data_IF_035504919026
#
_entry.id   IF_035504919026
#
_cell.length_a   1.000
_cell.length_b   1.000
_cell.length_c   1.000
_cell.angle_alpha   90.00
_cell.angle_beta   90.00
_cell.angle_gamma   90.00
#
_symmetry.space_group_name_H-M   'P 1'
#
loop_
_entity.id
_entity.type
_entity.pdbx_description
1 polymer ?
#
# COMPACT_ATOMS: atom_id res chain seq x y z
N UNK A 1 3.49 59.26 -16.23
CA UNK A 1 2.93 58.91 -15.06
C UNK A 1 1.37 58.22 -15.33
N UNK A 2 1.36 57.27 -14.92
CA UNK A 2 0.13 56.50 -14.83
C UNK A 2 0.18 55.36 -13.88
N UNK A 3 -0.70 55.89 -12.63
CA UNK A 3 -1.17 55.12 -11.16
C UNK A 3 -1.41 54.08 -12.05
N UNK A 4 -1.59 52.55 -11.61
CA UNK A 4 -2.01 52.06 -11.22
C UNK A 4 -2.44 51.88 -9.84
N UNK A 5 -3.91 52.39 -9.99
CA UNK A 5 -4.67 51.76 -8.79
C UNK A 5 -5.02 50.61 -8.09
N UNK A 6 -4.29 49.77 -7.01
CA UNK A 6 -4.23 48.57 -6.70
C UNK A 6 -5.77 48.70 -5.69
N UNK A 7 -6.97 48.09 -6.27
CA UNK A 7 -8.16 47.92 -5.99
C UNK A 7 -8.10 47.25 -4.36
N UNK A 8 -8.17 48.19 -3.36
CA UNK A 8 -8.57 47.03 -1.87
C UNK A 8 -9.83 46.64 -1.97
N UNK A 9 -9.87 44.79 -1.51
CA UNK A 9 -10.39 43.50 -1.52
C UNK A 9 -11.45 44.65 -0.72
N UNK A 10 -13.02 44.55 -0.97
CA UNK A 10 -14.01 45.07 -0.06
C UNK A 10 -14.03 43.77 1.33
N UNK A 11 -14.05 44.17 2.42
CA UNK A 11 -14.68 43.04 3.60
C UNK A 11 -15.63 41.98 3.16
N UNK A 12 -16.06 41.57 2.98
CA UNK A 12 -17.67 40.93 2.86
C UNK A 12 -17.61 40.06 1.44
N UNK A 13 -16.80 40.09 0.83
CA UNK A 13 -16.88 39.16 -0.11
C UNK A 13 -17.18 37.90 -0.23
N UNK A 14 -17.43 36.48 -0.43
CA UNK A 14 -17.30 35.24 -0.46
C UNK A 14 -16.02 34.99 -1.20
N UNK A 15 -14.78 34.58 -0.21
CA UNK A 15 -13.27 33.79 -0.81
C UNK A 15 -14.38 32.67 -1.78
N UNK A 16 -13.63 32.83 -2.95
CA UNK A 16 -13.73 31.87 -3.56
C UNK A 16 -13.30 30.43 -3.61
N UNK A 17 -13.49 29.36 -3.61
CA UNK A 17 -12.87 27.79 -3.28
C UNK A 17 -11.77 28.18 -3.50
N UNK A 18 -10.95 27.30 -2.80
CA UNK A 18 -9.86 27.24 -3.08
C UNK A 18 -9.58 26.68 -4.61
N UNK A 19 -8.01 26.72 -5.32
CA UNK A 19 -8.13 26.69 -6.74
C UNK A 19 -7.21 25.19 -6.73
N UNK A 20 -6.95 24.33 -7.66
CA UNK A 20 -7.07 23.22 -7.72
C UNK A 20 -5.76 22.46 -6.94
N UNK A 21 -4.84 22.86 -6.68
CA UNK A 21 -3.71 22.42 -6.34
C UNK A 21 -3.76 22.51 -4.29
N UNK A 22 -4.59 23.67 -4.06
CA UNK A 22 -5.33 23.26 -2.19
C UNK A 22 -5.81 22.30 -2.17
N UNK A 23 -7.08 21.96 -3.27
CA UNK A 23 -7.35 20.66 -3.29
C UNK A 23 -6.74 19.29 -3.36
N UNK A 24 -6.14 19.47 -4.34
CA UNK A 24 -5.04 17.91 -3.93
C UNK A 24 -4.60 17.42 -2.89
N UNK A 25 -4.21 18.85 -1.82
CA UNK A 25 -3.42 18.52 -0.44
C UNK A 25 -4.62 18.32 0.30
N UNK A 26 -5.81 18.88 0.36
CA UNK A 26 -7.07 18.18 1.10
C UNK A 26 -7.57 16.85 0.52
N UNK A 27 -7.07 16.62 -0.58
CA UNK A 27 -7.79 15.21 -1.00
C UNK A 27 -7.27 14.04 -0.42
N UNK A 28 -5.57 14.44 -0.33
CA UNK A 28 -4.56 13.67 0.44
C UNK A 28 -5.09 12.93 1.31
N UNK A 29 -5.32 14.34 2.41
CA UNK A 29 -5.43 14.28 4.22
C UNK A 29 -6.52 13.44 4.14
N UNK A 30 -7.25 13.93 3.58
CA UNK A 30 -8.69 12.89 3.74
C UNK A 30 -9.35 11.76 3.35
N UNK A 31 -8.03 11.19 2.31
CA UNK A 31 -7.85 9.76 1.94
C UNK A 31 -7.17 9.50 3.12
N UNK A 32 -6.11 9.92 3.79
CA UNK A 32 -5.21 9.52 4.67
C UNK A 32 -5.57 9.48 6.18
N UNK A 33 -7.18 10.64 6.47
CA UNK A 33 -7.83 10.38 7.93
C UNK A 33 -8.64 9.44 7.24
N UNK A 34 -9.33 8.80 5.90
CA UNK A 34 -10.06 7.53 5.98
C UNK A 34 -9.71 6.50 6.26
N UNK A 35 -8.29 6.23 6.11
CA UNK A 35 -7.55 5.00 6.77
C UNK A 35 -7.75 4.60 8.28
N UNK A 36 -7.73 5.84 8.90
CA UNK A 36 -8.05 5.40 10.39
C UNK A 36 -9.50 5.18 10.91
N UNK A 37 -10.61 5.78 9.91
CA UNK A 37 -12.05 5.65 10.15
C UNK A 37 -12.22 3.46 10.41
N UNK A 38 -11.75 2.81 9.34
CA UNK A 38 -11.75 1.52 10.44
C UNK A 38 -11.28 1.06 11.84
N UNK A 39 -10.41 1.36 12.19
CA UNK A 39 -9.81 1.82 13.39
C UNK A 39 -10.71 1.64 14.55
N UNK A 40 -11.37 2.66 14.38
CA UNK A 40 -12.19 2.97 15.30
C UNK A 40 -13.67 2.46 15.32
N UNK A 41 -13.84 1.98 14.18
CA UNK A 41 -15.41 1.43 14.05
C UNK A 41 -15.29 0.36 14.97
N UNK A 42 -13.66 -0.09 14.98
CA UNK A 42 -14.02 -1.16 15.85
C UNK A 42 -14.46 -1.35 16.95
N UNK A 43 -13.96 0.13 17.75
CA UNK A 43 -14.60 0.14 19.23
C UNK A 43 -15.59 0.60 19.58
N UNK A 44 -16.38 0.84 18.38
CA UNK A 44 -17.96 1.21 17.89
C UNK A 44 -18.39 0.28 17.79
N UNK A 45 -18.31 -1.01 17.32
CA UNK A 45 -18.98 -2.00 17.04
C UNK A 45 -18.50 -3.29 17.92
N UNK A 46 -17.62 -3.10 19.15
CA UNK A 46 -17.15 -3.92 19.81
C UNK A 46 -18.39 -3.94 21.00
N UNK A 47 -19.32 -3.29 21.16
CA UNK A 47 -20.28 -3.18 21.89
C UNK A 47 -22.05 -4.09 21.71
N UNK A 48 -21.69 -4.68 20.55
CA UNK A 48 -22.51 -5.34 19.72
C UNK A 48 -21.81 -6.80 19.49
N UNK A 49 -21.06 -7.12 20.30
CA UNK A 49 -20.19 -8.44 20.54
C UNK A 49 -20.75 -9.13 22.02
N UNK A 50 -21.58 -10.24 21.52
CA UNK A 50 -21.88 -11.09 22.89
C UNK A 50 -20.23 -11.18 23.85
N UNK A 51 -20.28 -10.43 25.09
CA UNK A 51 -19.33 -10.26 25.76
C UNK A 51 -18.93 -8.94 26.35
N UNK A 52 -17.64 -8.73 27.34
CA UNK A 52 -17.52 -7.68 28.26
C UNK A 52 -16.47 -7.07 27.33
N UNK A 53 -16.70 -7.36 26.30
CA UNK A 53 -15.08 -6.70 25.38
C UNK A 53 -15.38 -4.92 25.58
N UNK A 54 -15.96 -4.27 26.34
CA UNK A 54 -15.33 -3.16 26.78
C UNK A 54 -14.48 -2.36 27.11
N UNK A 55 -13.82 -3.36 27.91
CA UNK A 55 -12.15 -3.26 28.19
C UNK A 55 -10.97 -3.26 27.47
N UNK A 56 -10.85 -3.33 26.52
CA UNK A 56 -10.35 -3.41 25.32
C UNK A 56 -10.30 -2.78 24.27
N UNK A 57 -9.31 -1.35 23.84
CA UNK A 57 -8.94 -1.13 23.07
C UNK A 57 -8.57 -1.05 21.73
N UNK A 58 -9.63 -1.62 21.21
CA UNK A 58 -9.32 -2.31 20.04
C UNK A 58 -8.57 -1.80 18.71
N UNK A 59 -9.03 -0.30 18.90
CA UNK A 59 -7.70 0.84 17.80
C UNK A 59 -6.22 0.64 18.55
N UNK A 60 -5.92 -0.28 19.69
CA UNK A 60 -4.80 -0.14 19.80
C UNK A 60 -4.47 -1.42 19.77
N UNK A 61 -5.63 -2.63 19.87
CA UNK A 61 -4.95 -3.78 19.34
C UNK A 61 -4.74 -3.91 17.86
N UNK A 62 -5.37 -3.32 17.24
CA UNK A 62 -5.59 -2.99 15.63
C UNK A 62 -4.43 -2.62 15.51
N UNK A 63 -3.74 -1.50 15.93
CA UNK A 63 -2.22 -1.00 15.47
C UNK A 63 -1.49 -1.81 16.01
N UNK A 64 -1.28 -2.18 16.63
CA UNK A 64 -0.58 -3.54 17.28
C UNK A 64 -0.28 -4.67 16.07
N UNK A 65 -1.47 -4.98 16.11
CA UNK A 65 -1.87 -6.25 14.81
C UNK A 65 -1.29 -5.81 13.19
N UNK A 66 -0.83 -4.27 12.66
CA UNK A 66 -0.94 -3.90 11.44
C UNK A 66 0.95 -3.60 11.89
N UNK A 67 1.04 -3.92 12.66
CA UNK A 67 2.60 -3.70 13.28
C UNK A 67 2.82 -5.01 13.31
N UNK A 68 2.78 -5.91 13.86
CA UNK A 68 3.06 -7.14 13.81
C UNK A 68 3.04 -7.84 12.81
N UNK A 69 2.19 -7.88 11.87
CA UNK A 69 2.31 -8.32 10.17
C UNK A 69 3.26 -7.40 9.20
N UNK A 70 3.36 -5.99 9.37
CA UNK A 70 4.04 -5.75 8.90
C UNK A 70 5.69 -5.90 9.31
N UNK A 71 5.90 -6.19 10.61
CA UNK A 71 7.21 -6.71 11.23
C UNK A 71 7.50 -8.21 10.59
N UNK A 72 6.75 -8.97 10.58
CA UNK A 72 6.87 -9.98 10.34
C UNK A 72 7.05 -10.03 8.80
N UNK A 73 6.19 -9.17 7.72
CA UNK A 73 6.49 -9.61 6.24
C UNK A 73 8.10 -9.87 5.72
N UNK A 74 8.36 -10.70 5.22
CA UNK A 74 9.16 -10.39 3.90
C UNK A 74 9.08 -10.05 3.06
N UNK A 75 9.42 -10.35 1.65
CA UNK A 75 10.16 -10.07 0.51
C UNK A 75 9.20 -11.52 -0.01
N UNK A 76 9.41 -12.21 0.55
CA UNK A 76 8.96 -14.02 -0.16
C UNK A 76 7.50 -14.21 0.79
N UNK A 77 7.13 -14.26 1.38
CA UNK A 77 6.12 -14.60 2.46
C UNK A 77 5.81 -13.47 3.28
N UNK A 78 4.48 -13.43 3.85
CA UNK A 78 3.62 -12.74 4.22
C UNK A 78 3.29 -13.15 5.62
N UNK A 79 2.68 -12.24 6.74
CA UNK A 79 3.02 -12.76 8.07
C UNK A 79 2.18 -13.88 7.87
N UNK A 80 2.24 -15.51 9.03
CA UNK A 80 1.36 -16.23 8.73
C UNK A 80 0.09 -15.57 10.16
N UNK A 81 -0.85 -15.83 9.81
CA UNK A 81 -2.17 -15.49 11.10
C UNK A 81 -1.70 -15.95 12.42
N UNK A 82 -1.75 -17.59 12.57
CA UNK A 82 -1.76 -18.16 13.75
C UNK A 82 -0.32 -17.60 14.47
N UNK A 83 0.76 -17.34 13.67
CA UNK A 83 1.87 -17.09 14.80
C UNK A 83 1.75 -14.86 14.44
N UNK A 84 0.64 -14.31 14.31
CA UNK A 84 0.35 -12.92 14.47
C UNK A 84 -0.58 -13.04 15.16
N UNK A 85 -1.37 -14.11 15.55
CA UNK A 85 -2.22 -13.86 16.79
C UNK A 85 -1.77 -14.16 18.01
N UNK A 86 -0.92 -15.11 17.86
CA UNK A 86 0.68 -15.75 19.37
C UNK A 86 0.70 -14.45 19.61
N UNK A 87 1.90 -13.40 18.90
CA UNK A 87 2.52 -12.63 19.19
C UNK A 87 1.86 -11.34 19.42
N UNK A 88 0.10 -11.24 19.46
CA UNK A 88 -0.77 -10.14 19.80
C UNK A 88 -1.26 -10.36 21.48
N UNK A 89 -1.38 -11.83 21.48
CA UNK A 89 -2.01 -12.10 22.96
C UNK A 89 -1.76 -11.55 24.24
N UNK A 90 0.25 -11.49 24.56
CA UNK A 90 0.54 -10.28 25.43
C UNK A 90 0.16 -9.55 25.72
N UNK A 91 -0.09 -8.60 24.66
CA UNK A 91 -0.59 -7.16 24.62
C UNK A 91 -1.78 -7.08 25.08
N UNK A 92 -3.01 -7.77 24.22
CA UNK A 92 -4.19 -7.67 24.90
C UNK A 92 -4.55 -8.41 26.26
N UNK A 93 -3.96 -9.23 26.62
CA UNK A 93 -4.01 -10.21 28.17
C UNK A 93 -3.34 -8.56 29.01
N UNK A 94 -2.30 -7.58 28.74
CA UNK A 94 -2.26 -6.79 29.75
C UNK A 94 -3.24 -5.82 29.25
N UNK A 95 -4.45 -5.89 28.51
CA UNK A 95 -5.19 -4.70 28.40
C UNK A 95 -6.58 -5.29 29.49
N UNK A 96 -6.54 -6.64 30.05
CA UNK A 96 -7.51 -6.87 31.08
C UNK A 96 -6.78 -8.67 31.76
N UNK A 97 -5.67 -8.41 32.11
CA UNK A 97 -5.32 -9.48 32.99
C UNK A 97 -5.86 -11.17 33.79
N UNK A 98 -7.12 -10.09 33.65
CA UNK A 98 -7.97 -10.97 34.60
C UNK A 98 -8.71 -12.05 33.73
N UNK A 99 -9.33 -11.77 32.49
CA UNK A 99 -9.57 -12.35 31.62
C UNK A 99 -9.15 -13.69 31.01
N UNK A 100 -9.54 -14.65 30.96
CA UNK A 100 -9.48 -15.86 30.28
C UNK A 100 -8.48 -15.87 29.03
N UNK A 101 -7.15 -16.40 28.99
CA UNK A 101 -6.37 -16.58 27.38
C UNK A 101 -7.47 -16.55 26.02
N UNK A 102 -8.37 -17.51 26.42
CA UNK A 102 -9.23 -17.99 25.10
C UNK A 102 -10.65 -16.66 24.41
N UNK A 103 -10.41 -16.09 25.75
CA UNK A 103 -11.06 -14.47 25.41
C UNK A 103 -10.10 -13.76 24.49
N UNK A 104 -8.54 -13.52 25.51
CA UNK A 104 -7.95 -12.31 24.11
C UNK A 104 -7.73 -13.68 22.88
N UNK A 105 -7.91 -14.43 22.60
CA UNK A 105 -7.59 -14.99 21.25
C UNK A 105 -8.40 -14.71 20.53
N UNK A 106 -9.84 -14.82 20.95
CA UNK A 106 -11.08 -14.14 20.33
C UNK A 106 -11.01 -12.66 20.07
N UNK A 107 -10.50 -12.21 20.90
CA UNK A 107 -10.14 -10.30 20.30
C UNK A 107 -9.08 -10.55 19.91
N UNK A 108 -7.72 -10.94 19.49
CA UNK A 108 -7.25 -10.69 18.37
C UNK A 108 -7.54 -11.61 17.19
N UNK A 109 -8.51 -12.41 16.99
CA UNK A 109 -9.03 -13.29 15.50
C UNK A 109 -10.23 -11.81 15.32
N UNK A 110 -10.81 -11.90 16.13
CA UNK A 110 -12.19 -10.62 15.64
C UNK A 110 -11.28 -9.20 14.95
N UNK A 111 -10.29 -8.75 15.98
CA UNK A 111 -9.47 -7.76 15.07
C UNK A 111 -9.01 -7.79 14.25
N UNK A 112 -8.40 -9.32 13.86
CA UNK A 112 -7.45 -9.39 11.95
C UNK A 112 -8.95 -9.64 11.38
N UNK A 113 -9.46 -10.92 11.62
CA UNK A 113 -10.74 -10.79 10.74
C UNK A 113 -11.47 -9.49 9.95
N UNK A 114 -11.72 -8.26 11.20
CA UNK A 114 -12.24 -7.09 10.63
C UNK A 114 -11.00 -6.03 9.71
N UNK A 115 -9.69 -5.89 10.00
CA UNK A 115 -8.68 -5.58 9.53
C UNK A 115 -8.63 -6.14 7.94
N UNK A 116 -9.00 -7.26 8.06
CA UNK A 116 -8.69 -7.98 6.60
C UNK A 116 -10.10 -7.51 5.74
N UNK A 117 -11.06 -7.07 6.60
CA UNK A 117 -12.26 -6.80 6.34
C UNK A 117 -13.33 -8.23 5.42
N UNK A 118 -13.20 -9.32 6.49
CA UNK A 118 -13.22 -10.63 5.73
C UNK A 118 -15.15 -10.56 5.36
N UNK A 119 -15.53 -9.47 6.32
CA UNK A 119 -17.49 -9.40 6.04
C UNK A 119 -17.52 -8.45 4.38
N UNK A 120 -16.78 -8.05 3.50
CA UNK A 120 -17.14 -7.54 2.20
C UNK A 120 -16.74 -8.36 1.42
N UNK A 121 -17.21 -8.28 -0.25
CA UNK A 121 -16.91 -9.15 -0.88
C UNK A 121 -15.79 -8.85 -1.55
N UNK A 122 -15.31 -7.80 -1.42
CA UNK A 122 -14.26 -7.49 -2.50
C UNK A 122 -12.72 -7.25 -1.30
N UNK A 123 -12.91 -7.44 -0.04
CA UNK A 123 -12.23 -7.64 1.54
C UNK A 123 -11.92 -6.31 1.46
N UNK A 124 -12.21 -5.21 1.19
CA UNK A 124 -11.79 -3.78 1.17
C UNK A 124 -12.79 -2.39 1.84
N UNK A 125 -11.83 -1.55 2.02
CA UNK A 125 -12.93 -0.24 2.92
C UNK A 125 -12.98 0.45 1.61
N UNK A 126 -14.35 1.46 1.84
CA UNK A 126 -14.83 2.45 1.20
C UNK A 126 -15.13 4.13 1.72
N UNK A 127 -14.08 4.72 1.58
CA UNK A 127 -14.75 6.09 1.82
C UNK A 127 -14.86 6.69 0.72
N UNK A 128 -15.81 7.89 0.96
CA UNK A 128 -15.99 9.39 0.48
C UNK A 128 -15.43 10.43 0.49
N UNK A 129 -14.49 11.14 -0.67
CA UNK A 129 -14.15 12.02 -0.18
C UNK A 129 -14.79 13.09 -1.68
N UNK A 130 -14.83 14.49 -1.03
CA UNK A 130 -14.91 15.71 -1.87
C UNK A 130 -13.90 16.10 -2.69
N UNK A 131 -14.03 16.85 -3.83
CA UNK A 131 -13.00 17.68 -4.66
C UNK A 131 -13.48 18.20 -5.65
N UNK A 132 -12.75 19.39 -6.10
CA UNK A 132 -13.18 20.16 -7.03
C UNK A 132 -12.74 19.78 -8.32
N UNK A 133 -13.79 19.80 -9.48
CA UNK A 133 -13.34 19.23 -11.12
C UNK A 133 -12.81 20.73 -11.92
N UNK A 134 -11.76 20.42 -12.71
CA UNK A 134 -11.01 21.42 -13.39
C UNK A 134 -12.00 22.96 -13.75
N UNK A 135 -13.16 22.69 -13.87
CA UNK A 135 -14.21 23.42 -14.36
C UNK A 135 -15.17 24.16 -12.79
N UNK A 136 -14.63 23.62 -11.74
CA UNK A 136 -14.71 24.60 -10.51
C UNK A 136 -15.76 23.38 -9.65
N UNK A 137 -16.55 22.40 -9.95
CA UNK A 137 -17.64 21.90 -9.66
C UNK A 137 -17.41 20.80 -8.61
N UNK A 138 -18.40 21.01 -7.38
CA UNK A 138 -17.40 19.48 -6.41
C UNK A 138 -18.33 18.74 -6.76
N UNK A 139 -16.71 17.56 -6.83
CA UNK A 139 -17.25 16.01 -7.51
C UNK A 139 -16.73 15.34 -6.44
N UNK A 140 -17.29 14.46 -5.80
CA UNK A 140 -17.35 13.18 -4.81
C UNK A 140 -16.84 11.84 -5.78
N UNK A 141 -15.76 11.37 -5.02
CA UNK A 141 -15.18 10.81 -5.41
C UNK A 141 -15.10 9.33 -4.57
N UNK A 142 -15.20 8.19 -5.25
CA UNK A 142 -14.52 6.56 -3.76
C UNK A 142 -13.19 6.32 -3.96
N UNK A 143 -13.14 6.18 -2.98
CA UNK A 143 -11.93 5.76 -2.52
C UNK A 143 -11.73 4.50 -2.04
N UNK A 144 -11.13 3.32 -2.25
CA UNK A 144 -11.53 1.74 -2.71
C UNK A 144 -9.78 1.86 -1.63
N UNK A 145 -9.90 1.50 -0.43
CA UNK A 145 -8.52 0.61 -0.09
C UNK A 145 -8.80 -0.48 0.61
N UNK A 146 -7.25 -1.22 1.31
CA UNK A 146 -7.08 -2.06 2.47
C UNK A 146 -6.28 -1.69 3.03
N UNK A 147 -6.70 -2.85 4.43
CA UNK A 147 -4.84 -2.11 5.68
C UNK A 147 -4.91 -3.88 5.75
N UNK A 148 -5.03 -4.57 5.81
CA UNK A 148 -4.33 -5.97 5.46
C UNK A 148 -5.21 -6.40 4.59
N UNK A 149 -4.48 -7.40 3.81
CA UNK A 149 -4.40 -8.13 2.12
C UNK A 149 -4.08 -9.85 2.66
N UNK A 150 -5.17 -10.54 2.32
CA UNK A 150 -4.48 -11.80 2.35
C UNK A 150 -4.17 -12.58 1.06
N UNK A 151 -2.66 -12.49 0.66
CA UNK A 151 -2.18 -13.07 -0.41
C UNK A 151 -1.49 -14.94 0.08
N UNK A 152 -1.98 -15.55 -1.14
CA UNK A 152 -1.81 -16.60 -1.71
C UNK A 152 -0.30 -17.46 -1.69
N UNK A 153 0.63 -18.07 -0.87
CA UNK A 153 1.93 -18.76 -0.72
C UNK A 153 2.56 -19.67 -1.29
N UNK A 154 3.54 -19.55 -1.45
CA UNK A 154 3.71 -20.77 -2.30
C UNK A 154 3.33 -22.13 -1.29
N UNK A 155 3.02 -23.14 -1.93
CA UNK A 155 2.44 -24.41 -1.97
C UNK A 155 1.07 -24.17 -1.32
N UNK A 156 0.20 -22.85 -1.36
CA UNK A 156 -1.19 -22.87 -1.21
C UNK A 156 -1.80 -21.96 0.46
N UNK A 157 -0.65 -22.29 1.11
CA UNK A 157 -0.51 -21.37 2.61
C UNK A 157 -1.72 -19.79 2.32
N UNK A 158 -2.26 -19.55 2.91
CA UNK A 158 -2.50 -17.89 2.80
C UNK A 158 -1.59 -17.08 4.11
N UNK A 159 -1.00 -16.19 3.51
CA UNK A 159 -0.15 -14.87 4.10
C UNK A 159 -0.64 -13.69 4.44
N UNK A 160 -0.74 -12.85 5.69
CA UNK A 160 -0.93 -11.43 5.83
C UNK A 160 -0.25 -10.52 5.24
N UNK A 161 -0.59 -9.48 4.44
CA UNK A 161 0.63 -8.45 3.92
C UNK A 161 -0.10 -6.98 4.46
N UNK A 162 0.09 -6.56 4.71
CA UNK A 162 -0.12 -5.04 5.55
C UNK A 162 -0.01 -4.02 4.34
N UNK A 163 -0.87 -3.34 3.63
CA UNK A 163 -0.72 -2.55 2.84
C UNK A 163 -0.34 -0.79 3.02
N UNK A 164 0.22 -0.37 1.87
CA UNK A 164 1.12 0.69 2.22
C UNK A 164 -0.48 1.99 2.55
N UNK A 165 -1.14 2.50 2.60
CA UNK A 165 -2.77 2.77 3.55
C UNK A 165 -2.29 2.13 5.25
N UNK A 166 -1.92 1.32 5.62
CA UNK A 166 -1.76 0.70 6.86
C UNK A 166 -0.36 1.11 7.36
N UNK A 167 0.96 1.24 6.44
CA UNK A 167 1.87 1.49 6.99
C UNK A 167 1.69 2.94 6.65
N UNK A 168 1.14 3.87 6.21
CA UNK A 168 1.05 4.90 6.41
C UNK A 168 -0.02 5.55 8.06
N UNK A 169 -0.76 4.92 8.53
CA UNK A 169 -1.55 4.49 9.36
C UNK A 169 -0.32 4.72 10.73
N UNK A 170 0.48 3.78 10.79
CA UNK A 170 1.80 3.43 11.40
C UNK A 170 2.23 4.37 11.80
N UNK A 171 2.88 5.18 10.68
CA UNK A 171 4.14 6.17 10.52
C UNK A 171 3.84 7.65 10.87
N UNK A 172 1.84 7.88 10.84
CA UNK A 172 1.43 8.79 11.05
C UNK A 172 1.59 10.07 9.99
N UNK A 173 2.32 9.20 9.14
CA UNK A 173 2.81 10.14 7.53
C UNK A 173 1.37 10.46 6.87
N UNK A 174 0.48 10.98 7.50
CA UNK A 174 -0.92 11.60 7.36
C UNK A 174 -0.82 12.23 5.25
N UNK A 175 0.54 13.15 5.74
CA UNK A 175 0.78 14.44 5.08
C UNK A 175 2.12 14.75 4.34
N UNK A 176 3.36 14.16 4.82
CA UNK A 176 4.42 13.92 3.92
C UNK A 176 5.01 13.53 2.91
N UNK A 177 5.30 14.16 1.73
CA UNK A 177 6.11 13.51 0.99
C UNK A 177 7.12 12.85 1.19
N UNK A 178 7.32 11.73 0.30
CA UNK A 178 7.85 10.47 1.35
C UNK A 178 9.34 10.44 0.96
N UNK A 179 9.99 11.28 -0.31
CA UNK A 179 11.08 10.72 -1.16
C UNK A 179 11.73 12.20 -0.21
N UNK A 180 10.99 13.43 -0.12
CA UNK A 180 11.53 14.60 0.51
C UNK A 180 11.94 14.21 1.84
N UNK A 181 10.77 13.34 2.63
CA UNK A 181 11.23 12.84 4.10
C UNK A 181 11.83 11.95 4.33
N UNK A 182 12.49 11.54 3.56
CA UNK A 182 13.41 10.05 3.65
C UNK A 182 14.90 10.29 3.79
N UNK A 183 15.26 11.29 2.69
CA UNK A 183 16.75 11.68 2.77
C UNK A 183 17.02 12.81 4.08
N UNK A 184 15.67 13.11 4.70
CA UNK A 184 15.52 14.80 5.96
C UNK A 184 15.61 13.67 7.09
N UNK A 185 14.79 12.77 7.30
CA UNK A 185 15.13 11.45 8.57
C UNK A 185 16.08 10.82 8.98
N UNK A 186 16.81 10.58 7.59
CA UNK A 186 18.15 9.94 7.17
C UNK A 186 19.21 10.65 8.34
N UNK A 187 19.36 12.03 7.78
CA UNK A 187 20.33 12.98 8.24
C UNK A 187 20.17 13.27 9.80
N UNK A 188 18.27 13.79 10.19
CA UNK A 188 18.31 13.47 11.13
C UNK A 188 18.18 12.29 11.80
N UNK A 189 18.20 11.10 11.59
CA UNK A 189 18.64 9.97 12.64
C UNK A 189 20.61 10.19 12.73
N UNK A 190 21.42 10.16 11.69
CA UNK A 190 22.25 10.47 12.36
C UNK A 190 22.76 10.99 13.53
N UNK A 191 22.45 12.60 13.09
CA UNK A 191 22.21 13.59 14.03
C UNK A 191 21.97 13.48 15.34
N UNK A 192 20.56 12.70 15.66
CA UNK A 192 19.90 12.40 16.81
C UNK A 192 21.48 11.02 17.66
N UNK A 193 21.85 10.19 17.13
CA UNK A 193 22.66 8.97 17.27
C UNK A 193 23.71 9.95 17.84
N UNK A 194 23.96 10.86 17.31
CA UNK A 194 25.36 11.92 17.30
C UNK A 194 25.27 12.95 18.54
N UNK A 195 24.14 13.16 18.95
CA UNK A 195 24.05 14.16 20.15
C UNK A 195 23.59 13.41 21.24
N UNK A 196 23.38 11.87 21.33
CA UNK A 196 22.77 10.97 22.33
C UNK A 196 21.33 10.98 22.35
N UNK A 197 20.54 11.51 21.59
CA UNK A 197 19.22 11.64 22.00
C UNK A 197 18.29 10.46 21.26
N UNK A 198 18.70 9.03 22.55
CA UNK A 198 18.31 7.64 21.50
C UNK A 198 17.02 7.39 21.55
N UNK A 199 16.29 8.25 22.65
CA UNK A 199 14.68 7.84 22.35
C UNK A 199 14.18 8.40 21.29
N UNK A 200 14.60 9.82 20.55
CA UNK A 200 14.26 9.99 19.37
C UNK A 200 14.83 9.75 18.09
N UNK A 201 16.12 9.00 18.20
CA UNK A 201 16.53 8.44 17.04
C UNK A 201 16.29 6.68 17.06
N UNK A 202 15.12 6.41 18.10
CA UNK A 202 14.68 4.90 18.39
C UNK A 202 13.33 4.98 17.19
N UNK A 203 12.53 6.00 17.72
CA UNK A 203 11.07 6.88 16.69
C UNK A 203 11.77 6.74 15.37
N UNK A 204 13.18 7.38 14.73
CA UNK A 204 13.49 7.55 13.14
C UNK A 204 13.98 6.75 12.92
N UNK A 205 14.46 5.64 13.38
CA UNK A 205 14.95 4.13 12.83
C UNK A 205 14.07 3.17 12.77
N UNK A 206 12.31 3.04 13.75
CA UNK A 206 11.39 2.44 13.56
C UNK A 206 10.81 2.72 11.97
N UNK A 207 10.57 4.41 12.12
CA UNK A 207 10.02 4.59 11.20
C UNK A 207 10.49 4.67 9.72
N UNK A 208 12.33 4.27 9.51
CA UNK A 208 12.86 3.96 8.79
C UNK A 208 12.30 2.49 8.28
N UNK A 209 12.33 1.94 9.03
CA UNK A 209 12.05 0.11 8.77
C UNK A 209 10.61 0.26 8.42
N UNK A 210 9.97 0.76 9.19
CA UNK A 210 8.18 0.59 8.22
C UNK A 210 8.67 1.08 6.48
N UNK A 211 9.67 2.17 6.30
CA UNK A 211 9.47 2.48 4.94
C UNK A 211 10.47 1.32 4.12
N UNK A 212 11.46 0.93 4.56
CA UNK A 212 11.65 -0.51 4.05
C UNK A 212 11.02 -1.80 3.78
N UNK A 213 10.18 -1.74 4.91
CA UNK A 213 8.86 -2.83 4.08
C UNK A 213 8.15 -2.13 3.16
N UNK A 214 7.92 -1.02 3.09
CA UNK A 214 6.77 -0.65 2.21
C UNK A 214 7.34 -0.56 0.52
N UNK A 215 8.88 0.31 0.63
CA UNK A 215 9.64 0.03 -0.50
C UNK A 215 9.81 -1.82 -1.03
N UNK A 216 10.06 -2.33 0.00
CA UNK A 216 10.12 -4.05 -0.64
C UNK A 216 8.87 -4.30 -1.32
N UNK A 217 7.81 -4.09 -0.57
CA UNK A 217 6.32 -4.19 -1.25
C UNK A 217 6.28 -3.84 -2.08
N UNK A 218 6.46 -2.70 -2.87
CA UNK A 218 6.04 -1.80 -3.79
C UNK A 218 6.54 -2.27 -5.35
N UNK A 219 8.23 -2.44 -4.84
CA UNK A 219 9.20 -3.55 -5.94
C UNK A 219 8.21 -4.69 -6.15
N UNK A 220 8.14 -5.52 -4.93
CA UNK A 220 6.98 -6.75 -5.01
C UNK A 220 6.31 -7.07 -6.08
N UNK A 221 5.36 -6.01 -5.69
CA UNK A 221 4.13 -5.68 -6.77
C UNK A 221 4.47 -5.17 -8.26
N UNK A 222 5.31 -4.69 -7.87
CA UNK A 222 6.04 -4.30 -9.70
C UNK A 222 6.55 -5.59 -10.12
N UNK A 223 7.58 -5.96 -9.69
CA UNK A 223 7.77 -7.36 -10.05
C UNK A 223 6.66 -8.56 -10.32
N UNK A 224 5.47 -9.11 -9.73
CA UNK A 224 4.75 -9.59 -9.55
C UNK A 224 3.94 -9.23 -10.90
N UNK A 225 3.27 -7.91 -11.24
CA UNK A 225 2.65 -7.60 -11.72
C UNK A 225 3.28 -7.71 -13.24
N UNK A 226 4.43 -7.10 -13.83
CA UNK A 226 5.66 -7.90 -14.62
C UNK A 226 5.41 -9.33 -14.82
N UNK A 227 5.79 -9.93 -13.84
CA UNK A 227 5.53 -11.36 -14.12
C UNK A 227 4.03 -12.13 -14.60
N UNK A 228 3.09 -11.28 -14.57
CA UNK A 228 1.55 -11.98 -15.03
C UNK A 228 1.28 -11.65 -16.27
N UNK A 229 1.89 -10.17 -16.88
CA UNK A 229 1.88 -10.12 -18.07
C UNK A 229 2.71 -9.44 -18.49
N UNK A 230 3.64 -10.59 -19.31
CA UNK A 230 5.24 -10.34 -19.81
C UNK A 230 5.35 -9.14 -21.33
N UNK A 231 3.82 -9.38 -21.78
CA UNK A 231 3.93 -8.70 -23.03
C UNK A 231 3.68 -7.06 -22.63
N UNK A 232 3.22 -6.37 -21.40
CA UNK A 232 2.39 -5.48 -21.02
C UNK A 232 3.67 -4.35 -20.86
N UNK A 233 4.77 -4.62 -20.50
CA UNK A 233 5.86 -3.79 -19.94
C UNK A 233 7.06 -3.82 -20.78
N UNK A 234 7.77 -2.77 -21.10
CA UNK A 234 9.38 -3.10 -21.61
C UNK A 234 10.25 -3.60 -20.68
N UNK A 235 10.18 -4.50 -21.01
CA UNK A 235 11.59 -5.57 -20.78
C UNK A 235 12.58 -5.52 -20.78
N UNK A 236 13.08 -4.53 -22.12
CA UNK A 236 14.46 -4.38 -22.41
C UNK A 236 15.15 -3.29 -21.92
N UNK A 237 14.50 -2.72 -21.66
CA UNK A 237 14.95 -1.00 -20.71
C UNK A 237 14.39 -0.86 -19.64
N UNK A 238 12.80 -0.82 -19.49
CA UNK A 238 11.93 -0.45 -17.94
C UNK A 238 11.81 -1.52 -16.95
N UNK A 239 12.22 -2.65 -17.09
CA UNK A 239 12.52 -3.81 -15.92
C UNK A 239 13.42 -3.57 -15.33
N UNK A 240 15.08 -3.75 -16.23
CA UNK A 240 16.10 -3.70 -16.28
C UNK A 240 16.78 -2.37 -14.97
N UNK A 241 16.18 -1.12 -15.77
CA UNK A 241 16.26 0.09 -15.20
C UNK A 241 15.46 0.20 -13.35
N UNK A 242 14.41 -0.44 -14.02
CA UNK A 242 13.73 -0.44 -12.24
C UNK A 242 14.84 -1.45 -10.90
N UNK A 243 15.37 -2.44 -11.35
CA UNK A 243 15.73 -3.31 -10.79
C UNK A 243 17.33 -2.33 -10.55
N UNK A 244 17.60 -1.68 -11.73
CA UNK A 244 19.16 -1.39 -11.18
C UNK A 244 19.31 0.07 -10.65
N UNK A 245 18.11 1.07 -10.56
CA UNK A 245 17.55 2.06 -9.75
C UNK A 245 17.67 1.23 -7.99
N UNK A 246 17.19 0.17 -8.18
CA UNK A 246 16.13 -0.36 -6.70
C UNK A 246 17.95 -1.32 -6.08
N UNK A 247 18.53 -1.67 -6.75
CA UNK A 247 19.58 -2.06 -6.89
C UNK A 247 20.56 -0.76 -5.69
N UNK A 248 20.76 0.03 -6.31
CA UNK A 248 22.09 1.42 -6.09
C UNK A 248 21.21 1.93 -4.99
N UNK A 249 20.00 2.32 -4.80
CA UNK A 249 18.96 2.98 -3.53
C UNK A 249 19.52 1.54 -2.46
N UNK A 250 19.02 0.48 -2.73
CA UNK A 250 19.21 -0.82 -1.51
C UNK A 250 21.26 -0.20 -1.38
N UNK A 251 22.18 -0.22 -2.41
CA UNK A 251 23.15 -0.36 -1.74
C UNK A 251 24.07 0.98 -0.60
N UNK A 252 23.04 2.14 -1.27
CA UNK A 252 23.48 3.62 -0.40
C UNK A 252 22.55 3.18 1.06
N UNK A 253 21.54 2.47 0.79
CA UNK A 253 20.93 2.11 2.18
C UNK A 253 22.24 1.66 3.35
N UNK A 254 21.96 0.60 2.73
CA UNK A 254 23.15 -0.55 3.17
C UNK A 254 24.68 0.14 4.06
N UNK A 255 25.13 1.20 2.83
CA UNK A 255 26.33 1.93 3.53
C UNK A 255 25.47 3.04 4.80
N UNK A 256 24.90 3.22 4.35
CA UNK A 256 24.35 4.62 5.32
C UNK A 256 23.84 3.70 6.94
N UNK A 257 23.48 2.78 6.73
CA UNK A 257 23.01 1.85 8.19
C UNK A 257 24.05 1.05 8.56
N UNK A 258 25.11 1.11 7.91
CA UNK A 258 26.16 0.21 8.66
C UNK A 258 27.11 1.56 9.19
N UNK A 259 26.97 2.30 8.59
CA UNK A 259 27.72 4.26 9.13
C UNK A 259 26.89 4.41 10.73
N UNK A 260 26.27 3.88 10.57
CA UNK A 260 24.81 4.90 11.97
C UNK A 260 25.40 3.37 13.33
N UNK A 261 25.03 1.73 12.29
CA UNK A 261 25.24 0.74 13.23
C UNK A 261 26.05 0.74 14.25
N UNK A 262 27.73 1.35 13.44
CA UNK A 262 28.67 1.23 14.05
C UNK A 262 29.25 2.72 14.61
N UNK A 263 27.98 3.59 14.28
CA UNK A 263 28.61 5.07 15.70
C UNK A 263 27.10 4.25 16.85
N UNK A 264 26.24 3.74 16.42
CA UNK A 264 25.51 3.27 18.04
C UNK A 264 26.56 2.83 18.70
N UNK A 265 26.99 1.65 18.36
CA UNK A 265 27.86 0.64 19.15
C UNK A 265 29.16 1.67 19.81
N UNK A 266 29.84 2.91 19.11
CA UNK A 266 30.51 3.28 19.84
C UNK A 266 29.98 4.28 20.73
N UNK A 267 28.73 4.80 20.70
CA UNK A 267 28.15 5.60 21.91
C UNK A 267 27.53 4.72 23.04
N UNK A 268 27.53 3.68 22.44
CA UNK A 268 27.03 2.47 23.56
C UNK A 268 28.18 1.91 24.68
N UNK A 269 29.36 1.86 23.82
CA UNK A 269 30.88 1.75 24.44
C UNK A 269 31.43 2.44 25.31
N UNK A 270 31.07 4.00 24.88
CA UNK A 270 31.90 5.25 25.63
C UNK A 270 31.08 5.72 26.36
N UNK A 271 29.83 5.18 26.50
CA UNK A 271 28.66 5.54 27.63
C UNK A 271 28.73 4.70 29.15
N UNK A 272 29.74 5.36 29.94
CA UNK A 272 29.61 4.36 31.64
C UNK A 272 28.30 3.51 32.24
N UNK A 273 28.41 2.48 32.73
CA UNK A 273 27.47 1.70 33.19
C UNK A 273 26.73 2.45 34.29
N UNK A 274 27.57 3.20 34.79
CA UNK A 274 26.92 3.90 36.32
C UNK A 274 25.70 4.95 35.99
N UNK A 275 25.89 5.54 35.17
CA UNK A 275 25.55 6.75 34.60
C UNK A 275 23.52 6.70 34.57
N UNK A 276 23.25 6.28 33.62
CA UNK A 276 22.51 5.78 32.51
C UNK A 276 21.92 4.39 32.32
N UNK A 277 21.29 3.10 33.10
CA UNK A 277 20.64 2.08 32.60
C UNK A 277 20.00 2.37 31.27
N UNK A 278 18.90 2.68 31.51
CA UNK A 278 18.03 2.83 30.37
C UNK A 278 19.02 3.62 28.96
N UNK A 279 19.50 4.11 28.78
CA UNK A 279 20.58 4.55 27.30
C UNK A 279 21.09 3.32 27.08
N UNK A 280 21.60 2.31 27.98
CA UNK A 280 22.12 1.33 27.18
C UNK A 280 20.95 0.47 26.44
N UNK A 281 20.08 0.16 27.47
CA UNK A 281 18.62 -0.77 26.58
C UNK A 281 18.17 0.19 25.54
N UNK A 282 18.17 1.50 25.36
CA UNK A 282 17.62 2.22 24.13
C UNK A 282 18.68 2.40 23.53
N UNK A 283 20.42 1.40 23.40
CA UNK A 283 20.95 1.59 22.65
C UNK A 283 21.09 0.40 21.61
N UNK A 284 21.06 -0.71 22.70
CA UNK A 284 20.57 -2.20 22.37
C UNK A 284 19.43 -2.43 21.57
N UNK A 285 18.03 -1.93 21.70
CA UNK A 285 16.66 -1.57 20.87
C UNK A 285 17.46 -0.96 19.58
N UNK A 286 17.99 -0.47 19.79
CA UNK A 286 18.20 0.68 18.67
C UNK A 286 19.37 -0.23 17.65
N UNK A 287 20.00 -0.63 17.98
CA UNK A 287 21.13 -2.04 17.70
C UNK A 287 20.08 -2.95 16.93
N UNK A 288 19.82 -3.58 17.47
CA UNK A 288 18.65 -4.47 16.85
C UNK A 288 17.41 -4.33 15.88
N UNK A 289 17.21 -2.98 15.83
CA UNK A 289 16.11 -2.20 14.63
C UNK A 289 16.82 -1.91 13.45
N UNK A 290 18.39 -1.40 13.18
CA UNK A 290 19.08 -1.34 12.61
C UNK A 290 19.57 -2.61 11.42
N UNK A 291 19.92 -3.37 12.54
CA UNK A 291 20.49 -4.77 12.46
C UNK A 291 18.59 -5.52 10.90
N UNK A 292 17.54 -5.66 11.84
CA UNK A 292 16.56 -5.97 11.13
C UNK A 292 16.36 -5.10 9.48
N UNK A 293 16.79 -4.05 9.67
CA UNK A 293 16.66 -3.22 8.24
C UNK A 293 18.16 -3.92 7.58
N UNK A 294 19.14 -3.95 7.83
CA UNK A 294 20.54 -4.39 7.06
C UNK A 294 19.78 -6.11 6.26
N UNK A 295 19.34 -6.46 7.64
CA UNK A 295 18.98 -7.92 6.88
C UNK A 295 17.89 -7.96 6.02
N UNK A 296 16.74 -7.11 6.08
CA UNK A 296 15.65 -6.69 5.45
C UNK A 296 16.34 -6.17 3.48
N UNK A 297 17.17 -5.49 3.91
CA UNK A 297 17.79 -5.01 2.64
C UNK A 297 18.69 -6.15 1.71
N UNK A 298 19.20 -6.72 2.43
CA UNK A 298 20.42 -7.94 1.98
C UNK A 298 19.51 -9.18 1.51
N UNK A 299 18.02 -9.43 2.21
CA UNK A 299 17.32 -10.60 1.23
C UNK A 299 16.60 -9.88 -0.07
N UNK A 300 15.99 -8.29 0.03
CA UNK A 300 15.87 -7.44 -0.93
C UNK A 300 16.84 -7.88 -1.80
N UNK A 301 17.90 -8.02 -2.13
CA UNK A 301 18.93 -7.60 -2.75
C UNK A 301 19.72 -9.09 -3.50
N UNK A 302 19.42 -9.91 -2.47
CA UNK A 302 19.63 -11.28 -3.27
C UNK A 302 17.97 -11.54 -3.96
N UNK A 303 17.30 -11.05 -3.32
CA UNK A 303 16.01 -10.92 -4.60
C UNK A 303 15.91 -10.50 -5.37
N UNK A 304 16.01 -9.10 -5.68
CA UNK A 304 16.26 -8.57 -7.25
C UNK A 304 17.70 -8.91 -8.02
N UNK A 305 18.78 -9.82 -7.53
CA UNK A 305 19.50 -10.10 -8.32
C UNK A 305 18.83 -11.66 -9.26
N UNK A 306 18.56 -12.55 -8.62
CA UNK A 306 17.76 -13.65 -8.68
C UNK A 306 16.31 -13.52 -9.52
N UNK A 307 15.40 -12.39 -9.72
CA UNK A 307 14.80 -12.15 -10.02
C UNK A 307 14.85 -12.13 -11.74
N UNK A 308 16.32 -11.77 -12.41
CA UNK A 308 16.84 -11.58 -13.52
C UNK A 308 16.08 -13.17 -14.47
N UNK A 309 16.87 -14.23 -13.90
CA UNK A 309 16.80 -15.60 -14.39
C UNK A 309 15.44 -16.12 -14.44
N UNK A 310 14.63 -15.72 -13.25
CA UNK A 310 13.46 -16.09 -13.36
C UNK A 310 12.02 -15.74 -14.01
N UNK A 311 12.48 -14.66 -14.26
CA UNK A 311 11.44 -13.35 -15.31
C UNK A 311 12.13 -14.56 -17.08
N UNK A 312 12.86 -14.48 -17.47
CA UNK A 312 13.33 -15.00 -18.49
C UNK A 312 12.56 -16.15 -18.80
N UNK A 313 12.91 -16.97 -17.73
CA UNK A 313 12.00 -18.56 -17.96
C UNK A 313 10.76 -18.14 -17.91
N UNK A 314 10.23 -17.24 -17.13
CA UNK A 314 8.50 -16.90 -16.77
C UNK A 314 8.55 -15.97 -18.54
N UNK A 315 8.84 -15.36 -19.17
CA UNK A 315 8.93 -15.12 -20.71
C UNK A 315 8.85 -16.27 -21.78
N UNK A 316 9.79 -16.86 -21.85
CA UNK A 316 9.90 -18.15 -22.31
C UNK A 316 8.80 -19.03 -22.27
N UNK A 317 8.20 -19.34 -20.74
CA UNK A 317 6.90 -19.95 -21.00
C UNK A 317 5.67 -19.65 -21.09
N UNK A 318 5.60 -18.31 -21.32
CA UNK A 318 4.54 -16.85 -21.52
C UNK A 318 4.39 -17.07 -22.97
N UNK A 319 5.35 -17.10 -23.48
CA UNK A 319 5.64 -16.73 -25.18
C UNK A 319 5.75 -18.03 -25.72
N UNK A 320 5.68 -19.44 -25.32
CA UNK A 320 5.80 -20.53 -25.63
C UNK A 320 4.64 -20.91 -25.22
N UNK A 321 3.51 -20.69 -24.06
CA UNK A 321 2.18 -20.66 -23.79
C UNK A 321 1.07 -20.64 -24.86
N UNK A 322 0.45 -22.11 -24.87
CA UNK A 322 -1.01 -21.96 -25.89
C UNK A 322 -1.93 -21.15 -25.20
N UNK A 323 -2.06 -20.03 -25.61
CA UNK A 323 -3.43 -18.59 -24.93
C UNK A 323 -4.04 -19.75 -24.51
N UNK A 324 -4.70 -19.69 -23.05
CA UNK A 324 -5.72 -19.80 -22.27
C UNK A 324 -7.38 -19.68 -22.98
N UNK A 325 -7.88 -20.45 -23.25
CA UNK A 325 -8.91 -20.21 -23.89
C UNK A 325 -9.95 -19.23 -23.30
N UNK A 326 -9.79 -18.50 -22.14
CA UNK A 326 -10.65 -17.87 -21.57
C UNK A 326 -9.88 -16.40 -21.11
N UNK A 327 -9.30 -16.30 -20.97
CA UNK A 327 -8.47 -15.09 -20.59
C UNK A 327 -8.87 -14.03 -21.60
N UNK A 328 -9.82 -12.92 -21.12
CA UNK A 328 -10.20 -11.81 -21.64
C UNK A 328 -9.49 -11.14 -22.78
N UNK A 329 -10.25 -11.37 -23.88
CA UNK A 329 -9.67 -10.63 -25.18
C UNK A 329 -8.71 -9.47 -24.78
N UNK A 330 -7.20 -9.04 -25.17
CA UNK A 330 -7.09 -7.55 -24.99
C UNK A 330 -7.56 -6.57 -26.50
N UNK A 331 -8.46 -6.80 -26.86
CA UNK A 331 -8.94 -5.99 -27.69
C UNK A 331 -8.22 -4.39 -28.19
N UNK A 332 -7.47 -3.53 -26.95
CA UNK A 332 -6.90 -2.94 -27.02
C UNK A 332 -5.38 -3.20 -28.02
N UNK A 333 -4.62 -3.99 -27.71
CA UNK A 333 -3.15 -4.34 -28.07
C UNK A 333 -3.34 -5.41 -29.42
N UNK A 334 -4.67 -5.90 -28.96
CA UNK A 334 -4.54 -6.94 -30.13
C UNK A 334 -5.39 -6.49 -31.60
N UNK A 335 -6.32 -6.07 -31.48
CA UNK A 335 -7.24 -5.35 -32.21
C UNK A 335 -6.87 -4.17 -32.40
N UNK A 336 -7.07 -3.40 -31.68
CA UNK A 336 -7.51 -1.53 -31.60
C UNK A 336 -6.21 -0.76 -32.26
N UNK A 337 -4.88 -1.43 -31.00
CA UNK A 337 -3.89 -0.83 -31.90
C UNK A 337 -3.23 -0.88 -32.90
N UNK A 338 -3.37 -2.70 -33.54
CA UNK A 338 -2.62 -2.73 -34.93
C UNK A 338 -3.99 -1.92 -36.03
N UNK A 339 -5.09 -1.84 -36.03
CA UNK A 339 -6.11 -1.23 -36.59
C UNK A 339 -5.78 0.30 -37.41
N UNK A 340 -5.15 1.09 -36.15
CA UNK A 340 -5.07 2.25 -36.04
C UNK A 340 -4.39 2.85 -36.89
N UNK A 341 -3.10 2.43 -37.59
CA UNK A 341 -2.37 2.70 -38.56
C UNK A 341 -2.81 2.43 -39.99
N UNK A 342 -4.14 1.80 -40.38
CA UNK A 342 -4.07 0.99 -41.59
C UNK A 342 -5.31 2.10 -41.91
N UNK A 343 -5.41 1.88 -43.72
CA UNK A 343 -6.37 2.40 -44.45
C UNK A 343 -7.83 2.17 -43.65
N UNK A 344 -9.16 2.99 -43.41
CA UNK A 344 -10.55 2.28 -42.88
C UNK A 344 -10.95 1.17 -43.55
N UNK A 345 -10.75 1.17 -45.05
CA UNK A 345 -11.63 -0.01 -45.80
C UNK A 345 -10.85 -1.35 -44.64
N UNK A 346 -9.45 -1.62 -45.03
CA UNK A 346 -9.18 -2.07 -44.09
C UNK A 346 -8.98 -2.46 -42.61
N UNK A 347 -9.53 -1.64 -42.09
CA UNK A 347 -9.72 -1.76 -40.63
C UNK A 347 -11.10 -2.07 -40.14
N UNK A 348 -12.43 -1.47 -41.18
CA UNK A 348 -13.66 -1.87 -40.92
C UNK A 348 -13.86 -3.51 -41.34
N UNK A 349 -12.77 -3.85 -42.01
CA UNK A 349 -12.84 -5.37 -42.87
C UNK A 349 -12.36 -6.43 -41.67
N UNK A 350 -11.73 -5.88 -40.71
CA UNK A 350 -10.73 -6.94 -40.24
C UNK A 350 -11.64 -6.47 -38.76
N UNK A 351 -12.43 -5.18 -38.18
CA UNK A 351 -13.39 -5.20 -37.05
C UNK A 351 -14.73 -5.99 -37.51
N UNK A 352 -15.07 -5.61 -38.72
CA UNK A 352 -16.45 -6.46 -38.86
C UNK A 352 -15.96 -7.89 -39.08
N UNK A 353 -14.81 -8.70 -39.09
CA UNK A 353 -15.02 -10.03 -39.49
C UNK A 353 -14.88 -10.64 -37.39
N UNK A 354 -13.83 -10.03 -36.74
CA UNK A 354 -13.86 -9.84 -35.67
C UNK A 354 -15.33 -9.73 -34.83
N UNK A 355 -16.35 -8.52 -35.20
CA UNK A 355 -17.68 -8.22 -34.38
C UNK A 355 -18.70 -9.51 -34.67
N UNK A 356 -18.57 -9.89 -36.21
CA UNK A 356 -19.24 -10.99 -36.72
C UNK A 356 -19.49 -12.23 -35.93
N UNK A 357 -18.07 -12.74 -35.47
CA UNK A 357 -17.53 -13.97 -35.00
C UNK A 357 -17.43 -13.92 -33.35
N UNK A 358 -16.83 -12.89 -32.61
CA UNK A 358 -16.41 -12.67 -31.50
C UNK A 358 -17.38 -11.86 -30.56
N UNK A 359 -18.63 -11.50 -30.65
CA UNK A 359 -19.50 -11.55 -30.06
C UNK A 359 -20.87 -12.36 -30.20
N UNK A 360 -20.79 -13.06 -29.10
CA UNK A 360 -21.90 -14.34 -29.05
C UNK A 360 -23.07 -14.01 -29.70
N UNK A 361 -23.84 -14.94 -29.58
CA UNK A 361 -25.53 -14.88 -30.85
C UNK A 361 -26.16 -13.94 -30.24
N UNK A 362 -26.01 -12.97 -31.03
CA UNK A 362 -26.79 -11.45 -31.19
C UNK A 362 -28.47 -12.32 -30.97
N UNK A 363 -29.04 -11.58 -29.91
CA UNK A 363 -30.29 -11.93 -29.57
C UNK A 363 -31.06 -11.50 -30.48
N UNK A 364 -32.11 -12.11 -31.55
CA UNK A 364 -32.77 -10.87 -32.49
C UNK A 364 -33.33 -9.90 -31.83
N UNK A 365 -33.28 -8.79 -32.37
CA UNK A 365 -34.45 -7.62 -31.61
C UNK A 365 -35.85 -8.72 -32.38
N UNK A 366 -36.74 -8.88 -31.01
CA UNK A 366 -37.81 -9.49 -31.15
C UNK A 366 -38.35 -7.87 -30.99
N UNK A 367 -39.06 -8.11 -32.17
CA UNK A 367 -40.38 -6.99 -32.25
C UNK A 367 -41.36 -6.62 -31.18
N UNK A 368 -41.52 -5.59 -30.23
CA UNK A 368 -41.99 -5.86 -29.73
C UNK A 368 -43.50 -5.28 -30.37
N UNK A 369 -45.01 -5.88 -29.93
CA UNK A 369 -45.76 -5.78 -29.86
C UNK A 369 -46.26 -4.28 -30.46
N UNK A 370 -45.64 -3.47 -29.20
CA UNK A 370 -46.08 -2.18 -28.55
C UNK A 370 -45.19 -1.43 -30.15
N UNK A 371 -44.32 -1.90 -30.49
CA UNK A 371 -43.75 -0.88 -31.38
C UNK A 371 -44.41 -1.03 -32.71
N UNK A 372 -44.75 -2.40 -33.52
CA UNK A 372 -45.43 -2.52 -34.23
C UNK A 372 -47.32 -1.52 -34.58
N UNK A 373 -47.83 -1.67 -33.45
CA UNK A 373 -48.84 -1.02 -32.63
C UNK A 373 -48.57 0.61 -33.22
N UNK A 374 -47.75 1.35 -33.31
CA UNK A 374 -46.97 2.47 -33.20
C UNK A 374 -47.30 2.67 -34.67
N UNK A 375 -46.33 2.10 -35.54
CA UNK A 375 -46.45 1.66 -36.77
C UNK A 375 -47.52 1.47 -37.60
N UNK A 376 -48.38 0.85 -37.34
CA UNK A 376 -49.56 0.56 -37.68
C UNK A 376 -50.86 2.04 -37.58
N UNK A 377 -50.73 2.80 -36.42
CA UNK A 377 -51.52 3.49 -36.30
C UNK A 377 -50.95 5.33 -36.32
N UNK A 378 -49.81 5.50 -36.77
CA UNK A 378 -49.33 6.43 -37.78
C UNK A 378 -49.48 6.23 -38.89
#
# INVERSE_FOLDING_TARGET
>A
MVTTAVSAAQPGAPRPAPGPAADEGLARRLRALACTAPLHDLDVRKANLAGEYSTYAMAEVALAAIDVVTLQMDFDTGADQEETIARLLPRIAAQAPDRPAAEHERVARWVLENLINVGSVDRGFRAVYGTFGPDGAYVRRDYDFKLIEEVPGPGGTVYLRTTDEAVNVLVGALDTDVTSAQIAAEVKLEVLVNRGRLADAQLAAEQARYRTVQYAETLRRALEATRRNVRSVDWLKTVPDMISEALDHVADRYRHENAILTNIRRVRDETGDERHPDHKLRAAELVDIVKDCIRRHTQLQSRLLDAGPIFRAEQDRQAFATPAARVGLDLYGQLLHPILPEPLERATRVTDAFFARGTGPRTPASVRLGDLVDLLLT
#
